data_IF_324850471557
#
_entry.id   IF_324850471557
#
_cell.length_a   1.000
_cell.length_b   1.000
_cell.length_c   1.000
_cell.angle_alpha   90.00
_cell.angle_beta   90.00
_cell.angle_gamma   90.00
#
_symmetry.space_group_name_H-M   'P 1'
#
loop_
_entity.id
_entity.type
_entity.pdbx_description
1 polymer ?
#
# COMPACT_ATOMS: atom_id res chain seq x y z
N UNK A 1 -53.14 -4.99 56.97
CA UNK A 1 -52.50 -6.06 55.78
C UNK A 1 -52.48 -5.44 54.59
N UNK A 2 -51.22 -5.83 54.24
CA UNK A 2 -50.50 -5.38 52.83
C UNK A 2 -51.41 -5.22 51.31
N UNK A 3 -50.72 -4.11 50.87
CA UNK A 3 -50.03 -5.05 49.45
C UNK A 3 -49.59 -3.52 48.43
N UNK A 4 -48.59 -4.15 48.15
CA UNK A 4 -47.84 -3.27 46.75
C UNK A 4 -47.00 -2.01 46.99
N UNK A 5 -45.58 -2.13 46.66
CA UNK A 5 -44.87 -3.18 45.84
C UNK A 5 -44.04 -1.82 45.05
N UNK A 6 -42.48 -2.24 45.15
CA UNK A 6 -41.44 -1.65 44.44
C UNK A 6 -41.42 -0.43 43.34
N UNK A 7 -41.05 0.53 43.19
CA UNK A 7 -39.32 0.71 43.32
C UNK A 7 -38.93 2.42 42.86
N UNK A 8 -38.49 3.01 43.63
CA UNK A 8 -37.20 4.15 42.65
C UNK A 8 -37.07 5.15 43.65
N UNK A 9 -36.26 4.28 44.35
CA UNK A 9 -35.09 5.38 45.30
C UNK A 9 -34.50 5.89 44.56
N UNK A 10 -33.91 7.34 44.03
CA UNK A 10 -33.10 7.76 43.92
C UNK A 10 -31.90 7.63 45.11
N UNK A 11 -30.56 7.41 44.25
CA UNK A 11 -29.49 8.21 45.00
C UNK A 11 -28.76 7.29 45.82
N UNK A 12 -27.20 7.65 45.72
CA UNK A 12 -25.87 7.24 46.53
C UNK A 12 -25.40 6.01 46.46
N UNK A 13 -24.51 5.57 45.37
CA UNK A 13 -23.25 5.38 45.80
C UNK A 13 -22.82 4.59 44.45
N UNK A 14 -22.29 5.21 43.32
CA UNK A 14 -21.01 5.08 42.49
C UNK A 14 -20.61 6.65 42.16
N UNK A 15 -20.04 7.44 42.58
CA UNK A 15 -18.97 8.31 42.06
C UNK A 15 -17.96 8.47 43.19
N UNK A 16 -16.80 7.46 42.26
CA UNK A 16 -15.21 7.81 42.62
C UNK A 16 -14.11 6.95 41.47
N UNK A 17 -14.65 6.32 40.92
CA UNK A 17 -13.62 5.04 40.47
C UNK A 17 -13.60 5.04 38.56
N UNK A 18 -14.73 5.82 38.44
CA UNK A 18 -14.92 5.72 36.80
C UNK A 18 -14.48 7.18 36.23
N UNK A 19 -13.95 7.98 36.85
CA UNK A 19 -13.38 9.00 36.08
C UNK A 19 -12.00 9.29 35.86
N UNK A 20 -11.11 8.36 36.33
CA UNK A 20 -9.44 8.31 35.99
C UNK A 20 -9.57 7.33 34.50
N UNK A 21 -10.56 6.14 33.97
CA UNK A 21 -10.49 5.86 32.26
C UNK A 21 -10.87 6.35 31.24
N UNK A 22 -11.81 7.46 31.64
CA UNK A 22 -12.19 8.20 29.90
C UNK A 22 -11.47 9.67 29.13
N UNK A 23 -10.56 9.79 30.03
CA UNK A 23 -8.85 10.40 29.37
C UNK A 23 -7.91 9.51 28.73
N UNK A 24 -8.04 8.63 29.17
CA UNK A 24 -6.54 7.44 28.77
C UNK A 24 -7.33 6.79 27.51
N UNK A 25 -8.58 6.22 27.74
CA UNK A 25 -9.22 5.68 26.64
C UNK A 25 -9.27 6.57 25.14
N UNK A 26 -10.23 7.93 25.50
CA UNK A 26 -10.30 8.96 24.38
C UNK A 26 -9.24 9.03 23.40
N UNK A 27 -8.03 9.47 24.34
CA UNK A 27 -6.87 9.32 23.83
C UNK A 27 -5.56 8.34 23.22
N UNK A 28 -6.63 6.69 23.62
CA UNK A 28 -5.80 5.49 23.43
C UNK A 28 -6.70 5.00 21.89
N UNK A 29 -7.93 5.92 21.36
CA UNK A 29 -8.39 5.83 20.47
C UNK A 29 -8.47 6.97 19.64
N UNK A 30 -7.57 8.04 19.67
CA UNK A 30 -7.15 9.21 19.32
C UNK A 30 -6.05 8.51 18.11
N UNK A 31 -5.14 8.05 19.31
CA UNK A 31 -3.82 7.44 18.46
C UNK A 31 -4.36 6.52 18.12
N UNK A 32 -4.81 5.39 18.44
CA UNK A 32 -5.16 4.07 17.36
C UNK A 32 -5.97 4.54 16.03
N UNK A 33 -6.63 5.40 16.27
CA UNK A 33 -7.31 6.18 14.39
C UNK A 33 -6.45 7.27 14.14
N UNK A 34 -5.66 7.73 14.55
CA UNK A 34 -4.56 8.17 13.80
C UNK A 34 -3.34 7.12 13.11
N UNK A 35 -3.14 6.16 13.70
CA UNK A 35 -2.57 4.65 13.06
C UNK A 35 -3.12 4.21 12.48
N UNK A 36 -4.71 4.45 12.41
CA UNK A 36 -5.45 3.33 11.61
C UNK A 36 -5.53 4.46 10.01
N UNK A 37 -5.46 6.00 10.14
CA UNK A 37 -5.86 6.84 8.96
C UNK A 37 -4.23 6.74 8.35
N UNK A 38 -3.42 6.47 8.65
CA UNK A 38 -1.44 6.07 8.57
C UNK A 38 -1.77 5.10 7.75
N UNK A 39 -2.54 4.20 8.38
CA UNK A 39 -2.53 2.71 7.65
C UNK A 39 -3.71 2.12 6.53
N UNK A 40 -4.76 3.58 6.36
CA UNK A 40 -5.39 3.33 5.23
C UNK A 40 -5.07 4.05 3.84
N UNK A 41 -4.17 5.07 4.20
CA UNK A 41 -3.16 5.44 2.79
C UNK A 41 -2.44 4.30 2.72
N UNK A 42 -2.47 3.22 2.19
CA UNK A 42 -1.76 2.04 1.82
C UNK A 42 -1.16 2.40 0.41
N UNK A 43 -0.51 3.25 0.32
CA UNK A 43 0.24 3.63 -1.09
C UNK A 43 1.18 2.20 -0.84
N UNK A 44 0.30 1.46 -2.01
CA UNK A 44 1.29 0.61 -2.34
C UNK A 44 2.89 0.41 -3.24
N UNK A 45 3.55 0.42 -2.55
CA UNK A 45 4.99 1.16 -2.70
C UNK A 45 5.55 -0.25 -3.49
N UNK A 46 6.25 -0.10 -4.35
CA UNK A 46 7.35 -1.03 -5.36
C UNK A 46 9.08 -0.92 -4.47
N UNK A 47 9.61 -1.68 -4.06
CA UNK A 47 10.79 -2.06 -3.53
C UNK A 47 11.70 -2.39 -4.54
N UNK A 48 12.62 -1.56 -4.33
CA UNK A 48 13.77 -1.70 -5.63
C UNK A 48 14.75 -2.45 -4.91
N UNK A 49 15.26 -3.81 -5.64
CA UNK A 49 16.44 -4.53 -5.37
C UNK A 49 17.28 -4.08 -6.82
N UNK A 50 18.11 -3.25 -6.86
CA UNK A 50 19.07 -3.26 -7.57
C UNK A 50 20.06 -4.63 -7.55
N UNK A 51 20.47 -4.94 -7.18
CA UNK A 51 21.44 -6.47 -7.15
C UNK A 51 20.67 -7.44 -7.51
N UNK A 52 19.32 -8.07 -7.54
CA UNK A 52 18.83 -8.41 -7.91
C UNK A 52 17.73 -7.98 -9.62
N UNK A 53 18.11 -6.81 -9.54
CA UNK A 53 17.50 -6.20 -10.82
C UNK A 53 16.14 -6.77 -11.15
N UNK A 54 15.47 -6.39 -9.80
CA UNK A 54 13.94 -6.32 -10.01
C UNK A 54 13.45 -5.61 -8.77
N UNK A 55 12.15 -5.28 -9.38
CA UNK A 55 10.97 -4.33 -8.20
C UNK A 55 9.78 -5.76 -7.63
N UNK A 56 9.85 -5.26 -6.51
CA UNK A 56 9.16 -5.98 -5.68
C UNK A 56 8.01 -5.27 -5.03
N UNK A 57 6.39 -5.93 -5.10
CA UNK A 57 5.67 -5.52 -4.35
C UNK A 57 4.85 -6.42 -3.30
N UNK A 58 4.54 -6.15 -1.94
CA UNK A 58 4.21 -6.89 -1.23
C UNK A 58 2.91 -6.57 -0.51
N UNK A 59 1.61 -6.96 -0.83
CA UNK A 59 0.26 -6.80 -0.16
C UNK A 59 -0.28 -8.12 0.12
N UNK A 60 -1.46 -8.01 0.77
CA UNK A 60 -2.79 -9.29 1.35
C UNK A 60 -1.36 -10.41 1.53
N UNK A 61 -0.41 -10.50 1.74
CA UNK A 61 0.27 -11.62 1.95
C UNK A 61 1.04 -12.19 0.72
N UNK A 62 0.56 -11.53 -0.38
CA UNK A 62 1.08 -11.98 -1.75
C UNK A 62 2.36 -10.96 -2.40
N UNK A 63 3.02 -11.60 -3.45
CA UNK A 63 4.37 -10.81 -3.75
C UNK A 63 4.08 -10.54 -5.15
N UNK A 64 4.06 -9.49 -5.72
CA UNK A 64 4.22 -9.58 -7.01
C UNK A 64 5.72 -8.54 -7.11
N UNK A 65 6.24 -9.13 -8.72
CA UNK A 65 7.49 -9.29 -9.30
C UNK A 65 7.57 -8.68 -10.37
N UNK A 66 8.43 -7.44 -10.46
CA UNK A 66 8.71 -7.03 -12.23
C UNK A 66 10.54 -7.41 -12.23
N UNK A 67 11.08 -7.88 -12.98
CA UNK A 67 12.05 -8.52 -13.39
C UNK A 67 12.85 -7.45 -14.50
N UNK A 68 14.00 -7.32 -14.54
CA UNK A 68 14.86 -6.41 -16.11
C UNK A 68 15.85 -6.41 -15.54
N UNK A 69 16.99 -6.37 -16.73
CA UNK A 69 17.89 -6.63 -17.46
C UNK A 69 18.38 -5.51 -17.33
N UNK A 70 19.94 -4.64 -16.85
CA UNK A 70 20.66 -3.77 -17.49
C UNK A 70 21.96 -4.19 -17.86
N UNK A 71 21.69 -3.59 -19.32
CA UNK A 71 22.99 -3.86 -20.05
C UNK A 71 24.07 -2.53 -20.63
N UNK A 72 24.52 -1.95 -19.94
CA UNK A 72 25.20 0.01 -20.38
C UNK A 72 24.02 0.27 -19.65
N UNK A 73 23.79 0.90 -20.89
CA UNK A 73 22.31 2.43 -21.00
C UNK A 73 21.23 2.27 -20.67
N UNK A 74 21.35 0.62 -21.29
CA UNK A 74 19.87 -0.02 -21.65
C UNK A 74 19.48 -0.94 -20.52
N UNK A 75 18.11 -0.75 -20.46
CA UNK A 75 17.14 -1.30 -19.02
C UNK A 75 15.77 -2.21 -20.04
N UNK A 76 16.16 -3.15 -19.90
CA UNK A 76 15.51 -4.66 -20.59
C UNK A 76 14.47 -4.98 -19.95
N UNK A 77 13.18 -4.53 -19.81
CA UNK A 77 12.17 -5.08 -18.76
C UNK A 77 11.59 -6.25 -19.51
N UNK A 78 12.22 -7.44 -18.67
CA UNK A 78 11.92 -8.93 -19.24
C UNK A 78 10.70 -9.49 -18.84
N UNK A 79 9.93 -9.04 -17.56
CA UNK A 79 9.03 -9.98 -17.15
C UNK A 79 8.45 -9.46 -16.27
N UNK A 80 7.17 -8.97 -15.76
CA UNK A 80 6.29 -8.77 -14.46
C UNK A 80 4.80 -9.56 -14.35
N UNK A 81 5.15 -10.24 -12.98
CA UNK A 81 4.42 -11.29 -12.24
C UNK A 81 3.82 -10.77 -11.27
N UNK A 82 1.97 -10.89 -11.49
CA UNK A 82 1.39 -10.26 -10.53
C UNK A 82 0.50 -11.62 -10.09
N UNK A 83 0.49 -12.29 -9.07
CA UNK A 83 -0.55 -12.92 -8.58
C UNK A 83 -2.02 -12.72 -8.57
N UNK A 84 -2.69 -13.74 -9.11
CA UNK A 84 -4.55 -13.06 -9.21
C UNK A 84 -5.27 -12.74 -8.32
N UNK A 85 -5.16 -13.11 -7.20
CA UNK A 85 -5.46 -13.49 -5.71
C UNK A 85 -5.05 -11.43 -5.35
N UNK A 86 -4.32 -10.98 -5.95
CA UNK A 86 -3.60 -9.27 -6.10
C UNK A 86 -4.09 -8.69 -7.73
N UNK A 87 -4.53 -10.04 -8.24
CA UNK A 87 -4.57 -8.81 -9.57
C UNK A 87 -5.61 -8.18 -10.01
N UNK A 88 -5.63 -6.83 -10.89
CA UNK A 88 -6.95 -6.77 -11.16
C UNK A 88 -6.58 -4.96 -9.78
N UNK A 89 -6.04 -4.64 -9.35
CA UNK A 89 -5.45 -3.55 -8.36
C UNK A 89 -4.76 -2.30 -9.21
N UNK A 90 -4.48 -2.64 -10.02
CA UNK A 90 -3.15 -1.67 -11.06
C UNK A 90 -1.88 -2.44 -10.32
N UNK A 91 -1.38 -3.38 -9.64
CA UNK A 91 -0.12 -3.48 -8.90
C UNK A 91 0.88 -3.83 -10.35
N UNK A 92 0.68 -4.29 -11.15
CA UNK A 92 1.81 -4.40 -12.34
C UNK A 92 1.96 -3.18 -12.72
N UNK A 93 1.01 -2.17 -13.00
CA UNK A 93 0.88 -0.72 -13.35
C UNK A 93 1.98 -0.06 -12.72
N UNK A 94 1.93 -0.07 -11.27
CA UNK A 94 2.92 0.75 -9.91
C UNK A 94 4.10 0.21 -10.14
N UNK A 95 4.37 -1.38 -10.19
CA UNK A 95 5.87 -1.70 -10.75
C UNK A 95 6.09 -1.43 -11.64
N UNK A 96 5.60 -1.13 -13.33
CA UNK A 96 6.44 -0.85 -14.66
C UNK A 96 6.82 0.43 -14.70
N UNK A 97 5.91 1.19 -13.40
CA UNK A 97 5.57 3.12 -13.43
C UNK A 97 7.25 3.43 -12.59
N UNK A 98 7.48 2.43 -11.79
CA UNK A 98 8.45 2.69 -10.71
C UNK A 98 9.55 2.26 -11.54
N UNK A 99 9.70 1.12 -12.18
CA UNK A 99 10.77 1.00 -13.15
C UNK A 99 11.24 1.86 -14.05
N UNK A 100 10.46 2.28 -14.97
CA UNK A 100 10.35 3.48 -15.78
C UNK A 100 11.10 4.87 -15.21
N UNK A 101 10.30 5.04 -14.10
CA UNK A 101 10.77 6.40 -13.24
C UNK A 101 12.14 6.26 -12.91
N UNK A 102 12.52 4.84 -12.50
CA UNK A 102 13.99 4.55 -12.03
C UNK A 102 14.74 4.50 -13.37
N UNK A 103 14.43 3.90 -14.66
CA UNK A 103 14.86 4.35 -15.68
C UNK A 103 15.52 6.16 -16.26
N UNK A 104 14.70 6.40 -16.27
CA UNK A 104 14.37 8.16 -16.32
C UNK A 104 15.84 9.11 -15.45
N UNK A 105 15.60 8.54 -13.89
CA UNK A 105 16.26 9.02 -13.13
C UNK A 105 17.50 8.79 -13.37
N UNK A 106 17.78 7.65 -13.81
CA UNK A 106 19.25 6.99 -14.07
C UNK A 106 19.90 7.32 -15.74
N UNK A 107 18.83 8.29 -16.33
CA UNK A 107 19.16 8.22 -17.42
C UNK A 107 19.41 6.80 -18.45
N UNK A 108 18.98 5.66 -18.28
CA UNK A 108 18.75 5.01 -18.78
C UNK A 108 17.19 4.94 -19.93
N UNK A 109 17.85 4.04 -21.17
CA UNK A 109 16.90 3.73 -22.04
C UNK A 109 16.45 2.00 -21.86
N UNK A 110 14.96 2.39 -22.24
CA UNK A 110 14.08 1.28 -21.51
C UNK A 110 13.84 0.48 -23.24
N UNK A 111 13.96 -0.74 -23.06
CA UNK A 111 13.33 -1.78 -24.07
C UNK A 111 12.52 -2.74 -22.94
N UNK A 112 11.00 -2.37 -23.72
CA UNK A 112 9.64 -3.38 -23.12
C UNK A 112 9.71 -4.33 -23.63
N UNK A 113 10.75 -5.71 -23.23
CA UNK A 113 10.43 -6.94 -23.94
C UNK A 113 9.03 -7.46 -23.56
N UNK A 114 8.62 -7.47 -22.10
CA UNK A 114 7.48 -8.05 -21.86
C UNK A 114 6.41 -7.15 -22.89
N UNK A 115 5.08 -7.56 -22.88
CA UNK A 115 3.92 -7.36 -24.00
C UNK A 115 2.86 -6.51 -22.91
N UNK A 116 3.03 -6.57 -21.25
CA UNK A 116 2.52 -5.70 -20.88
C UNK A 116 3.04 -3.77 -20.65
N UNK A 117 4.76 -4.20 -20.73
CA UNK A 117 5.47 -3.56 -20.46
C UNK A 117 5.52 -2.45 -21.42
N UNK A 118 4.98 -3.37 -23.07
CA UNK A 118 4.96 -2.39 -23.91
C UNK A 118 3.60 -1.95 -24.24
N UNK A 119 2.39 -2.79 -24.13
CA UNK A 119 1.63 -2.23 -23.69
C UNK A 119 0.76 -0.67 -22.82
N UNK A 120 2.21 -0.78 -21.60
CA UNK A 120 2.07 0.35 -20.85
C UNK A 120 2.71 1.76 -21.62
N UNK A 121 3.56 1.22 -21.68
CA UNK A 121 4.08 2.39 -22.59
C UNK A 121 3.39 2.98 -23.35
N UNK A 122 2.63 2.08 -24.29
CA UNK A 122 1.74 2.80 -25.22
C UNK A 122 0.69 3.93 -24.59
N UNK A 123 0.64 3.12 -23.53
CA UNK A 123 -1.02 4.22 -22.91
C UNK A 123 -0.20 5.07 -22.11
N UNK A 124 0.86 5.45 -22.25
CA UNK A 124 1.49 6.47 -21.24
C UNK A 124 2.64 7.08 -22.59
N UNK A 125 2.47 7.88 -23.07
CA UNK A 125 3.01 8.47 -23.94
C UNK A 125 4.27 9.72 -23.09
N UNK A 126 4.14 10.17 -22.34
CA UNK A 126 5.38 10.59 -21.31
C UNK A 126 6.45 9.72 -20.92
N UNK A 127 6.44 8.10 -21.20
CA UNK A 127 8.24 7.40 -20.87
C UNK A 127 8.18 6.61 -22.76
N UNK A 128 7.37 7.37 -23.41
CA UNK A 128 8.07 6.87 -25.22
C UNK A 128 9.20 7.34 -25.67
N UNK A 129 9.90 8.59 -24.45
CA UNK A 129 11.09 9.03 -25.21
C UNK A 129 12.07 8.40 -24.27
N UNK A 130 11.55 7.58 -23.15
CA UNK A 130 12.83 6.56 -22.75
C UNK A 130 13.37 5.17 -23.61
N UNK A 131 12.31 5.21 -24.95
CA UNK A 131 12.45 4.04 -25.37
C UNK A 131 13.80 4.14 -26.25
N UNK A 132 14.48 2.97 -26.21
CA UNK A 132 15.47 2.60 -26.84
C UNK A 132 14.89 2.32 -28.48
#
# INVERSE_FOLDING_TARGET
MSVFSTRFATDHSIDSLSRRRGIALVTLMIASCLAQAMREMSTVHAEHDLAGQRFNIGTDGHRAELAYRREGEIMTITHTQVPDAIGGRGIAAVLVAAALDYARQSGLKVVPACSYADAYVRQHPQFQDLLA
#
